data_IF_172875277334
#
_entry.id   IF_172875277334
#
_cell.length_a   1.000
_cell.length_b   1.000
_cell.length_c   1.000
_cell.angle_alpha   90.00
_cell.angle_beta   90.00
_cell.angle_gamma   90.00
#
_symmetry.space_group_name_H-M   'P 1'
#
loop_
_entity.id
_entity.type
_entity.pdbx_description
1 polymer ?
#
# COMPACT_ATOMS: atom_id res chain seq x y z
N UNK A 1 -2.63 3.32 1.59
CA UNK A 1 -2.56 4.66 2.30
C UNK A 1 -2.71 6.19 1.86
N UNK A 2 -3.29 7.31 2.66
CA UNK A 2 -2.70 8.18 1.65
C UNK A 2 -1.79 8.85 2.81
N UNK A 3 -0.92 8.85 1.76
CA UNK A 3 0.56 10.19 2.64
C UNK A 3 -0.06 11.60 2.51
N UNK A 4 0.33 12.39 3.10
CA UNK A 4 0.06 13.82 3.21
C UNK A 4 1.03 14.37 3.86
N UNK A 5 2.17 15.70 3.04
CA UNK A 5 3.06 16.13 3.47
C UNK A 5 1.90 17.67 3.58
N UNK A 6 3.37 18.32 4.81
CA UNK A 6 2.99 19.37 5.23
C UNK A 6 2.32 20.79 4.26
N UNK A 7 1.19 21.82 4.71
CA UNK A 7 1.48 23.08 3.68
C UNK A 7 2.62 23.36 3.70
N UNK A 8 2.68 23.97 1.88
CA UNK A 8 3.79 24.20 1.68
C UNK A 8 5.04 23.36 1.01
N UNK A 9 4.86 22.11 1.06
CA UNK A 9 5.93 21.03 0.74
C UNK A 9 6.09 20.59 -0.46
N UNK A 10 6.85 21.27 -1.68
CA UNK A 10 6.81 20.46 -3.06
C UNK A 10 6.84 19.28 -3.00
N UNK A 11 8.26 18.97 -2.41
CA UNK A 11 8.53 17.36 -2.80
C UNK A 11 8.60 16.91 -0.84
N UNK A 12 7.65 15.77 -1.28
CA UNK A 12 7.44 15.02 0.33
C UNK A 12 8.36 13.64 0.61
N UNK A 13 9.06 13.81 -0.29
CA UNK A 13 10.51 13.27 -0.15
C UNK A 13 11.63 13.73 0.92
N UNK A 14 11.95 14.83 0.46
CA UNK A 14 12.46 15.85 1.77
C UNK A 14 12.05 15.77 3.40
N UNK A 15 10.99 15.13 3.59
CA UNK A 15 10.08 15.46 4.62
C UNK A 15 9.38 14.16 5.26
N UNK A 16 10.19 13.29 4.44
CA UNK A 16 9.65 11.85 5.43
C UNK A 16 8.70 11.79 7.07
N UNK A 17 10.08 12.76 7.58
CA UNK A 17 9.43 12.70 9.30
C UNK A 17 8.64 13.69 9.65
N UNK A 18 7.79 14.64 8.63
CA UNK A 18 6.68 15.56 8.74
C UNK A 18 5.75 14.61 8.07
N UNK A 19 5.52 13.66 7.73
CA UNK A 19 4.60 12.72 6.89
C UNK A 19 3.38 12.37 7.52
N UNK A 20 2.19 12.68 7.27
CA UNK A 20 0.97 11.98 7.64
C UNK A 20 0.42 10.77 6.89
N UNK A 21 -0.23 9.85 7.85
CA UNK A 21 -0.41 8.27 7.18
C UNK A 21 -2.07 8.68 7.55
N UNK A 22 -2.77 8.04 6.83
CA UNK A 22 -4.34 7.60 6.74
C UNK A 22 -4.93 6.13 5.81
N UNK A 23 -5.74 5.41 6.43
CA UNK A 23 -6.18 4.34 5.57
C UNK A 23 -7.33 5.23 4.49
N UNK A 24 -7.41 4.76 3.23
CA UNK A 24 -7.63 5.70 1.95
C UNK A 24 -8.63 3.79 1.56
N UNK A 25 -9.51 4.46 0.89
CA UNK A 25 -10.28 3.12 0.62
C UNK A 25 -9.99 2.72 -0.78
N UNK A 26 -9.86 1.55 -1.24
CA UNK A 26 -9.05 1.19 -2.45
C UNK A 26 -10.45 1.10 -3.06
N UNK A 27 -10.69 1.38 -4.47
CA UNK A 27 -11.95 1.21 -5.45
C UNK A 27 -11.89 -0.14 -6.06
N UNK A 28 -12.93 -0.73 -5.59
CA UNK A 28 -13.36 -2.33 -6.00
C UNK A 28 -13.12 -2.87 -7.34
N UNK A 29 -12.82 -2.15 -8.62
CA UNK A 29 -12.16 -2.11 -9.62
C UNK A 29 -10.65 -1.97 -9.71
N UNK A 30 -9.67 -1.41 -8.73
CA UNK A 30 -8.25 -1.51 -8.08
C UNK A 30 -8.45 -2.54 -7.52
N UNK A 31 -8.83 -3.34 -6.20
CA UNK A 31 -8.69 -4.19 -5.80
C UNK A 31 -8.79 -5.66 -6.50
N UNK A 32 -9.56 -5.56 -7.71
CA UNK A 32 -9.73 -6.81 -8.64
C UNK A 32 -8.22 -6.77 -9.35
N UNK A 33 -7.81 -5.59 -9.80
CA UNK A 33 -6.68 -5.19 -10.61
C UNK A 33 -5.34 -5.51 -9.55
N UNK A 34 -5.05 -5.21 -8.72
CA UNK A 34 -4.32 -5.68 -7.63
C UNK A 34 -3.79 -7.56 -7.43
N UNK A 35 -5.27 -7.84 -7.05
CA UNK A 35 -4.93 -9.39 -6.78
C UNK A 35 -5.10 -10.14 -7.86
N UNK A 36 -5.52 -9.63 -9.29
CA UNK A 36 -5.18 -10.68 -10.98
C UNK A 36 -3.11 -10.13 -10.94
N UNK A 37 -2.89 -8.98 -10.75
CA UNK A 37 -0.65 -8.35 -10.55
C UNK A 37 -0.52 -9.67 -10.00
N UNK A 38 -1.27 -10.11 -8.73
CA UNK A 38 -0.05 -10.81 -7.73
C UNK A 38 -0.24 -12.00 -8.29
N UNK A 39 -1.03 -12.39 -8.93
CA UNK A 39 -1.65 -13.46 -9.91
C UNK A 39 -0.95 -14.06 -10.75
N UNK A 40 -0.37 -12.90 -11.24
CA UNK A 40 -0.22 -13.24 -12.46
C UNK A 40 1.36 -13.18 -12.72
N UNK A 41 2.44 -12.68 -11.57
CA UNK A 41 3.40 -12.60 -10.92
C UNK A 41 3.92 -13.64 -9.65
N UNK A 42 2.74 -14.89 -9.81
CA UNK A 42 3.19 -15.82 -8.82
C UNK A 42 3.80 -14.70 -7.16
N UNK A 43 2.94 -14.00 -6.77
CA UNK A 43 3.04 -12.74 -5.67
C UNK A 43 1.95 -12.87 -4.19
N UNK A 44 2.76 -13.72 -3.14
CA UNK A 44 1.56 -13.53 -1.83
C UNK A 44 1.48 -12.59 -1.22
N UNK A 45 2.43 -11.36 -1.83
CA UNK A 45 1.90 -10.13 -1.18
C UNK A 45 2.84 -8.63 -2.11
N UNK A 46 2.47 -7.78 -2.04
CA UNK A 46 3.27 -6.58 -2.58
C UNK A 46 2.86 -5.14 -1.98
N UNK A 47 3.66 -4.23 -2.01
CA UNK A 47 3.22 -3.18 -1.48
C UNK A 47 3.10 -2.16 -2.69
N UNK A 48 1.97 -2.03 -3.33
CA UNK A 48 1.84 -0.94 -4.29
C UNK A 48 1.37 0.43 -4.33
N UNK A 49 2.54 1.03 -5.09
CA UNK A 49 2.97 2.95 -5.02
C UNK A 49 1.88 3.11 -6.34
N UNK A 50 0.67 4.18 -5.92
CA UNK A 50 -0.11 5.00 -6.56
C UNK A 50 0.26 6.64 -6.53
N UNK A 51 0.53 7.33 -7.61
CA UNK A 51 -0.36 9.04 -7.19
C UNK A 51 -1.77 8.97 -7.54
N UNK A 52 -1.86 9.65 -7.00
CA UNK A 52 -3.46 10.26 -6.85
C UNK A 52 -3.79 11.70 -7.09
N UNK A 53 -4.34 12.36 -8.42
CA UNK A 53 -4.45 13.26 -9.01
C UNK A 53 -5.76 14.19 -8.07
N UNK A 54 -5.73 15.19 -8.18
CA UNK A 54 -6.98 15.64 -7.46
C UNK A 54 -8.40 15.94 -7.60
N UNK A 55 -8.78 14.80 -9.01
CA UNK A 55 -9.85 14.61 -9.37
C UNK A 55 -10.07 13.12 -8.91
N UNK A 56 -9.14 12.82 -8.16
CA UNK A 56 -9.38 11.18 -7.67
C UNK A 56 -8.71 9.94 -8.64
N UNK A 57 -7.89 10.34 -9.82
CA UNK A 57 -7.53 9.33 -11.17
C UNK A 57 -6.52 8.69 -10.41
N UNK A 58 -6.26 7.15 -10.55
CA UNK A 58 -4.60 6.31 -9.74
C UNK A 58 -3.72 6.03 -9.99
N UNK A 59 -2.52 6.33 -10.95
CA UNK A 59 -1.68 6.18 -11.23
C UNK A 59 -0.66 5.46 -10.87
N UNK A 60 -0.97 3.82 -11.30
CA UNK A 60 0.38 2.83 -11.16
C UNK A 60 1.64 3.80 -10.88
N UNK A 61 1.95 3.39 -9.87
CA UNK A 61 3.93 3.49 -9.83
C UNK A 61 4.88 2.09 -10.25
N UNK A 62 4.68 1.45 -8.91
CA UNK A 62 5.22 0.23 -8.97
C UNK A 62 4.56 -0.55 -8.04
N UNK A 63 4.97 -1.83 -8.00
CA UNK A 63 4.72 -2.46 -7.32
C UNK A 63 5.94 -3.09 -6.49
N UNK A 64 6.35 -3.02 -4.98
CA UNK A 64 7.19 -3.70 -4.73
C UNK A 64 7.31 -4.98 -3.52
N UNK A 65 7.28 -5.95 -4.29
CA UNK A 65 7.19 -7.15 -3.55
C UNK A 65 7.85 -7.65 -2.34
N UNK A 66 8.70 -6.64 -1.75
CA UNK A 66 9.20 -6.61 -0.47
C UNK A 66 9.39 -5.14 -0.09
N UNK A 67 8.18 -4.98 -0.03
CA UNK A 67 7.87 -3.38 0.66
C UNK A 67 7.66 -3.65 1.69
N UNK A 68 8.57 -2.49 2.73
CA UNK A 68 8.26 -2.65 4.03
C UNK A 68 6.76 -1.81 4.55
N UNK A 69 6.20 -2.00 5.02
CA UNK A 69 5.27 -1.85 5.85
C UNK A 69 5.06 -1.67 7.44
N UNK A 70 5.71 -1.68 8.25
CA UNK A 70 6.16 -1.91 9.82
C UNK A 70 5.51 -0.49 10.28
N UNK A 71 6.04 0.38 9.85
CA UNK A 71 5.50 1.88 10.76
C UNK A 71 4.09 2.21 10.26
N UNK A 72 3.50 1.80 9.45
CA UNK A 72 2.37 2.24 8.58
C UNK A 72 1.63 1.46 10.05
N UNK A 73 1.77 0.06 10.52
CA UNK A 73 0.66 -0.05 11.34
C UNK A 73 0.91 1.09 12.90
N UNK A 74 2.26 1.38 13.06
CA UNK A 74 2.13 2.18 14.41
C UNK A 74 1.66 3.68 14.11
N UNK A 75 1.47 3.95 12.39
CA UNK A 75 0.81 5.29 12.19
C UNK A 75 -0.63 5.48 11.97
N UNK A 76 -1.13 4.04 11.87
CA UNK A 76 -2.77 3.94 11.70
C UNK A 76 -3.63 2.73 12.55
N UNK A 77 -2.81 1.91 13.21
CA UNK A 77 -3.23 0.83 13.80
C UNK A 77 -3.84 -0.30 13.22
N UNK A 78 -3.73 -0.22 12.17
CA UNK A 78 -4.26 -1.27 10.74
C UNK A 78 -3.20 -2.51 11.44
N UNK A 79 -3.95 -3.76 11.70
CA UNK A 79 -3.13 -4.99 12.04
C UNK A 79 -2.48 -5.87 11.24
N UNK A 80 -1.28 -4.86 9.81
CA UNK A 80 -0.39 -5.41 9.02
C UNK A 80 0.20 -6.74 9.82
N UNK A 81 0.65 -6.21 10.73
CA UNK A 81 1.97 -7.63 11.24
C UNK A 81 0.76 -8.93 11.13
N UNK A 82 -0.47 -8.63 11.71
CA UNK A 82 -0.79 -9.96 11.90
C UNK A 82 -1.48 -10.41 10.85
N UNK A 83 -1.61 -9.43 9.65
CA UNK A 83 -2.18 -9.95 8.61
C UNK A 83 -1.11 -10.88 7.81
N UNK A 84 0.12 -10.72 8.00
CA UNK A 84 1.36 -11.13 7.23
C UNK A 84 1.61 -12.43 7.88
N UNK A 85 1.70 -12.67 9.16
CA UNK A 85 1.64 -13.48 10.00
C UNK A 85 0.05 -14.96 9.54
N UNK A 86 -0.92 -14.40 9.50
CA UNK A 86 -1.71 -15.50 8.96
C UNK A 86 -1.58 -15.79 7.29
N UNK A 87 -0.60 -15.08 6.80
CA UNK A 87 -0.53 -15.25 5.22
C UNK A 87 0.60 -16.42 5.34
N UNK A 88 1.15 -15.99 6.74
CA UNK A 88 2.47 -17.17 6.66
C UNK A 88 2.56 -18.11 7.22
N UNK A 89 0.85 -18.58 8.24
CA UNK A 89 0.71 -19.53 8.81
C UNK A 89 -0.35 -20.78 7.83
N UNK A 90 -0.64 -19.41 7.15
CA UNK A 90 -1.50 -20.24 6.42
C UNK A 90 -1.23 -21.10 4.94
N UNK A 91 0.07 -20.51 4.82
CA UNK A 91 0.60 -20.79 3.54
C UNK A 91 0.07 -20.41 2.23
N UNK A 92 0.20 -20.56 0.66
CA UNK A 92 -0.44 -20.33 0.02
C UNK A 92 -1.19 -21.60 -0.23
N UNK A 93 -2.39 -21.65 -0.23
CA UNK A 93 -3.26 -22.27 -0.59
C UNK A 93 -3.69 -21.57 -2.23
N UNK A 94 -3.28 -21.94 -2.90
CA UNK A 94 -3.53 -21.54 -4.39
C UNK A 94 -3.80 -22.24 -4.86
N UNK A 95 -5.18 -22.50 -5.38
CA UNK A 95 -5.80 -23.63 -6.47
C UNK A 95 -5.43 -23.56 -7.68
#
# INVERSE_FOLDING_TARGET
MRITAPPGVVDWRAEYKNLSYAPVGCPPYMQHALHRFLDSFDLAYGAFGFAVTEDGAWWFLECNPNGQWAWLEAATGLPLTRAIADLLEQGEERR
#
